data_IF_981441807767
#
_entry.id   IF_981441807767
#
_cell.length_a   1.000
_cell.length_b   1.000
_cell.length_c   1.000
_cell.angle_alpha   90.00
_cell.angle_beta   90.00
_cell.angle_gamma   90.00
#
_symmetry.space_group_name_H-M   'P 1'
#
loop_
_entity.id
_entity.type
_entity.pdbx_description
1 polymer ?
#
# COMPACT_ATOMS: atom_id res chain seq x y z
N UNK A 1 31.16 39.77 -4.65
CA UNK A 1 31.98 38.65 -5.31
C UNK A 1 31.49 37.55 -4.03
N UNK A 2 30.49 36.78 -3.98
CA UNK A 2 29.69 36.09 -3.03
C UNK A 2 30.09 34.29 -3.19
N UNK A 3 30.99 34.08 -2.06
CA UNK A 3 31.13 32.63 -1.96
C UNK A 3 31.48 32.34 -1.01
N UNK A 4 30.63 32.13 0.42
CA UNK A 4 30.85 31.86 1.29
C UNK A 4 30.25 31.64 2.68
N UNK A 5 29.61 31.28 1.95
CA UNK A 5 27.47 30.58 2.78
C UNK A 5 27.68 29.00 2.61
N UNK A 6 28.50 28.35 2.16
CA UNK A 6 28.31 26.81 1.70
C UNK A 6 28.41 26.03 3.18
N UNK A 7 29.49 26.44 3.89
CA UNK A 7 30.47 25.03 4.48
C UNK A 7 29.65 24.71 5.45
N UNK A 8 29.09 25.60 6.80
CA UNK A 8 28.11 25.84 7.85
C UNK A 8 26.69 24.59 7.70
N UNK A 9 26.48 24.74 6.46
CA UNK A 9 25.12 24.17 6.17
C UNK A 9 25.01 22.51 5.76
N UNK A 10 26.62 22.31 5.20
CA UNK A 10 27.13 20.86 4.90
C UNK A 10 27.68 20.01 6.65
N UNK A 11 27.87 20.75 7.40
CA UNK A 11 28.47 20.03 8.94
C UNK A 11 27.32 19.74 9.66
N UNK A 12 26.18 20.45 9.34
CA UNK A 12 24.77 19.86 9.94
C UNK A 12 23.92 19.66 9.39
N UNK A 13 24.08 18.97 8.46
CA UNK A 13 23.16 18.82 6.82
C UNK A 13 22.39 17.50 7.61
N UNK A 14 22.71 16.67 8.58
CA UNK A 14 22.27 15.94 8.80
C UNK A 14 21.28 16.00 9.67
N UNK A 15 21.58 17.04 10.81
CA UNK A 15 20.91 17.05 11.95
C UNK A 15 19.77 18.39 11.24
N UNK A 16 20.22 19.42 10.44
CA UNK A 16 18.65 19.94 9.65
C UNK A 16 17.72 18.98 9.53
N UNK A 17 17.97 18.30 8.38
CA UNK A 17 17.39 17.07 7.47
C UNK A 17 16.34 16.19 8.98
N UNK A 18 17.24 15.95 9.46
CA UNK A 18 16.66 15.11 11.03
C UNK A 18 14.91 16.09 11.64
N UNK A 19 16.14 16.95 11.69
CA UNK A 19 14.57 18.53 12.12
C UNK A 19 13.38 18.54 11.26
N UNK A 20 13.99 18.38 10.24
CA UNK A 20 12.98 18.60 9.07
C UNK A 20 11.87 17.84 8.78
N UNK A 21 12.63 16.59 8.98
CA UNK A 21 11.88 15.42 8.91
C UNK A 21 11.05 15.21 10.36
N UNK A 22 11.25 15.68 11.46
CA UNK A 22 10.48 15.35 12.72
C UNK A 22 9.53 16.55 12.37
N UNK A 23 9.82 17.77 11.93
CA UNK A 23 8.88 19.22 12.10
C UNK A 23 7.65 18.18 11.24
N UNK A 24 7.79 17.94 9.73
CA UNK A 24 7.05 17.51 8.57
C UNK A 24 6.35 15.78 9.31
N UNK A 25 6.49 15.00 9.87
CA UNK A 25 6.16 13.91 10.50
C UNK A 25 5.23 14.59 11.37
N UNK A 26 5.36 15.59 12.58
CA UNK A 26 4.56 15.85 12.97
C UNK A 26 3.30 16.57 12.90
N UNK A 27 3.91 17.38 11.92
CA UNK A 27 2.58 18.51 10.99
C UNK A 27 1.80 17.14 10.07
N UNK A 28 1.91 15.90 9.44
CA UNK A 28 1.31 15.24 9.52
C UNK A 28 0.37 14.09 10.46
N UNK A 29 1.16 13.63 11.69
CA UNK A 29 0.53 13.08 12.65
C UNK A 29 -0.21 13.61 13.78
N UNK A 30 -0.24 14.89 13.69
CA UNK A 30 -1.19 15.84 14.95
C UNK A 30 -2.29 16.13 14.28
N UNK A 31 -2.72 16.54 12.99
CA UNK A 31 -3.86 16.00 12.62
C UNK A 31 -4.56 14.66 12.02
N UNK A 32 -4.14 13.66 12.28
CA UNK A 32 -4.44 12.12 11.74
C UNK A 32 -5.02 11.66 13.45
N UNK A 33 -4.68 12.44 14.39
CA UNK A 33 -5.07 12.32 16.09
C UNK A 33 -6.45 12.63 16.06
N UNK A 34 -6.70 13.66 15.64
CA UNK A 34 -7.99 14.76 15.67
C UNK A 34 -9.11 13.41 14.97
N UNK A 35 -8.51 13.51 13.19
CA UNK A 35 -9.60 12.22 12.76
C UNK A 35 -9.78 11.10 13.20
N UNK A 36 -8.62 10.49 14.16
CA UNK A 36 -8.76 8.96 14.83
C UNK A 36 -9.78 9.10 16.11
N UNK A 37 -9.71 10.81 16.79
CA UNK A 37 -10.77 10.67 17.71
C UNK A 37 -12.07 10.82 17.51
N UNK A 38 -12.31 11.93 16.23
CA UNK A 38 -13.71 11.79 15.52
C UNK A 38 -14.27 10.69 14.39
N UNK A 39 -13.25 9.68 14.30
CA UNK A 39 -13.26 8.09 13.71
C UNK A 39 -13.84 7.37 15.10
N UNK A 40 -13.79 7.52 15.94
CA UNK A 40 -13.84 6.81 17.27
C UNK A 40 -15.43 7.45 17.16
N UNK A 41 -15.43 8.81 17.88
CA UNK A 41 -16.64 9.08 17.82
C UNK A 41 -17.81 8.63 17.01
N UNK A 42 -17.51 8.77 15.81
CA UNK A 42 -18.57 8.63 14.74
C UNK A 42 -18.34 6.75 14.65
N UNK A 43 -17.34 5.67 15.13
CA UNK A 43 -17.75 4.32 15.90
C UNK A 43 -18.82 4.39 16.72
N UNK A 44 -19.41 5.17 17.50
CA UNK A 44 -20.16 5.26 18.38
C UNK A 44 -21.73 5.21 18.24
N UNK A 45 -22.00 6.04 17.36
CA UNK A 45 -22.86 6.80 16.54
C UNK A 45 -23.58 5.50 15.30
N UNK A 46 -22.84 4.58 15.30
CA UNK A 46 -22.63 4.04 13.92
C UNK A 46 -23.21 2.96 13.88
N UNK A 47 -24.64 2.72 12.90
CA UNK A 47 -25.11 1.72 12.63
C UNK A 47 -24.82 0.21 12.45
N UNK A 48 -24.73 -0.77 13.34
CA UNK A 48 -24.07 -1.73 12.73
C UNK A 48 -24.82 -2.23 11.23
N UNK A 49 -25.92 -2.33 10.80
CA UNK A 49 -26.08 -3.09 9.52
C UNK A 49 -25.52 -2.54 8.69
N UNK A 50 -25.03 -0.78 8.64
CA UNK A 50 -24.01 -0.28 7.32
C UNK A 50 -22.74 -0.72 7.55
N UNK A 51 -22.19 -1.15 8.86
CA UNK A 51 -21.12 -1.44 8.52
C UNK A 51 -20.98 -2.79 8.34
N UNK A 52 -21.94 -3.55 8.44
CA UNK A 52 -22.06 -4.83 8.22
C UNK A 52 -21.83 -5.17 6.93
N UNK A 53 -23.19 -4.28 6.23
CA UNK A 53 -23.16 -4.31 4.60
C UNK A 53 -21.76 -3.62 3.89
N UNK A 54 -21.01 -2.53 4.57
CA UNK A 54 -19.96 -2.01 3.88
C UNK A 54 -18.88 -3.50 3.85
N UNK A 55 -18.60 -3.70 4.53
CA UNK A 55 -18.15 -4.87 5.31
C UNK A 55 -17.98 -5.80 3.95
N UNK A 56 -18.88 -6.70 3.89
CA UNK A 56 -20.28 -7.24 2.90
C UNK A 56 -18.79 -7.00 1.59
N UNK A 57 -19.73 -5.79 1.54
CA UNK A 57 -19.44 -5.38 -0.10
C UNK A 57 -17.66 -5.25 -0.33
N UNK A 58 -16.90 -4.14 0.45
CA UNK A 58 -15.23 -4.50 0.64
C UNK A 58 -14.80 -5.93 0.15
N UNK A 59 -15.51 -6.93 0.47
CA UNK A 59 -15.05 -8.82 0.93
C UNK A 59 -15.27 -8.86 -0.41
N UNK A 60 -16.39 -8.70 -1.14
CA UNK A 60 -16.94 -8.90 -2.21
C UNK A 60 -16.11 -8.25 -3.52
N UNK A 61 -15.19 -7.00 -3.14
CA UNK A 61 -14.47 -6.68 -4.35
C UNK A 61 -13.58 -7.27 -4.39
N UNK A 62 -12.63 -8.19 -3.56
CA UNK A 62 -11.82 -9.09 -3.61
C UNK A 62 -11.57 -10.36 -4.18
N UNK A 63 -12.68 -10.77 -4.55
CA UNK A 63 -12.88 -11.87 -5.91
C UNK A 63 -12.59 -11.14 -7.42
N UNK A 64 -13.21 -9.95 -7.00
CA UNK A 64 -12.84 -9.62 -8.64
C UNK A 64 -11.20 -8.78 -8.94
N UNK A 65 -10.79 -8.59 -7.71
CA UNK A 65 -9.63 -8.53 -7.74
C UNK A 65 -8.25 -9.61 -8.21
N UNK A 66 -8.87 -10.78 -7.64
CA UNK A 66 -8.41 -12.24 -7.78
C UNK A 66 -8.55 -12.51 -9.42
N UNK A 67 -9.45 -12.16 -9.64
CA UNK A 67 -9.78 -12.69 -11.34
C UNK A 67 -9.20 -11.68 -12.48
N UNK A 68 -8.84 -10.29 -11.95
CA UNK A 68 -7.93 -9.64 -13.15
C UNK A 68 -6.38 -10.06 -12.74
N UNK A 69 -6.48 -10.72 -11.76
CA UNK A 69 -4.88 -11.24 -11.55
C UNK A 69 -4.58 -12.35 -11.97
N UNK A 70 -5.81 -12.99 -11.89
CA UNK A 70 -5.58 -14.73 -12.76
C UNK A 70 -5.84 -14.33 -14.30
N UNK A 71 -6.49 -13.19 -14.85
CA UNK A 71 -6.71 -12.87 -16.32
C UNK A 71 -5.48 -12.60 -16.79
N UNK A 72 -4.55 -11.93 -16.07
CA UNK A 72 -2.79 -11.61 -16.29
C UNK A 72 -2.31 -12.74 -16.01
N UNK A 73 -2.45 -13.25 -15.57
CA UNK A 73 -1.46 -14.28 -15.32
C UNK A 73 -0.99 -15.58 -16.07
N UNK A 74 0.15 -15.19 -16.66
CA UNK A 74 0.53 -16.32 -17.59
C UNK A 74 0.65 -17.62 -17.81
N UNK A 75 0.64 -18.22 -16.39
CA UNK A 75 0.23 -19.28 -15.84
C UNK A 75 -0.86 -19.79 -15.06
N UNK A 76 -1.05 -21.15 -15.59
CA UNK A 76 -2.77 -21.01 -14.47
C UNK A 76 -2.44 -21.27 -13.24
N UNK A 77 -2.80 -20.29 -11.99
CA UNK A 77 -3.01 -20.38 -10.97
C UNK A 77 -4.12 -20.64 -9.98
N UNK A 78 -4.38 -21.05 -8.75
CA UNK A 78 -5.53 -21.67 -8.09
C UNK A 78 -6.20 -19.98 -7.53
N UNK A 79 -7.06 -19.65 -7.82
CA UNK A 79 -8.19 -18.58 -7.70
C UNK A 79 -8.37 -18.52 -6.25
N UNK A 80 -8.33 -19.55 -5.61
CA UNK A 80 -8.85 -19.33 -3.89
C UNK A 80 -6.95 -19.41 -3.39
N UNK A 81 -6.11 -19.63 -3.78
CA UNK A 81 -4.84 -19.09 -3.35
C UNK A 81 -4.71 -17.48 -3.73
N UNK A 82 -5.04 -17.17 -5.13
CA UNK A 82 -5.12 -15.62 -5.32
C UNK A 82 -5.86 -14.86 -4.62
N UNK A 83 -6.79 -15.39 -4.06
CA UNK A 83 -8.02 -14.42 -3.27
C UNK A 83 -7.35 -14.11 -2.17
N UNK A 84 -6.45 -15.37 -1.10
CA UNK A 84 -5.52 -15.27 0.33
C UNK A 84 -4.76 -14.46 -0.04
N UNK A 85 -3.62 -14.33 -1.57
CA UNK A 85 -2.61 -13.44 -1.23
C UNK A 85 -2.89 -12.30 -1.82
N UNK A 86 -4.09 -11.68 -2.50
CA UNK A 86 -5.06 -10.73 -2.36
C UNK A 86 -5.19 -9.88 -1.23
N UNK A 87 -6.48 -10.89 -0.33
CA UNK A 87 -6.11 -10.14 1.42
C UNK A 87 -4.97 -9.93 2.26
N UNK A 88 -4.40 -10.67 2.11
CA UNK A 88 -2.92 -10.30 2.41
C UNK A 88 -1.95 -9.41 1.97
N UNK A 89 -2.15 -8.81 0.57
CA UNK A 89 -1.66 -7.31 0.30
C UNK A 89 -2.57 -6.36 0.12
N UNK A 90 -3.61 -6.45 1.00
CA UNK A 90 -4.57 -5.54 1.31
C UNK A 90 -3.64 -5.11 2.68
N UNK A 91 -3.35 -6.04 3.60
CA UNK A 91 -2.86 -5.86 4.56
C UNK A 91 -1.10 -5.23 4.65
N UNK A 92 -0.63 -5.95 3.72
CA UNK A 92 1.11 -5.50 3.70
C UNK A 92 0.91 -4.43 2.97
N UNK A 93 -0.07 -3.68 2.08
CA UNK A 93 -0.10 -2.41 1.29
C UNK A 93 -0.57 -1.48 3.19
N UNK A 94 -0.98 -1.44 4.05
CA UNK A 94 -0.95 -0.93 5.48
C UNK A 94 0.15 -0.70 5.68
N UNK A 95 0.96 -1.62 5.97
CA UNK A 95 1.82 -1.92 6.86
C UNK A 95 3.71 -1.83 5.89
N UNK A 96 3.40 -1.89 4.82
CA UNK A 96 4.53 -0.89 3.70
C UNK A 96 4.12 0.07 3.63
N UNK A 97 4.97 0.73 2.63
CA UNK A 97 4.42 1.64 1.59
C UNK A 97 4.14 0.81 0.38
N UNK A 98 2.71 1.78 0.11
CA UNK A 98 1.54 0.29 -0.50
C UNK A 98 2.03 -0.25 -2.17
N UNK A 99 2.76 0.22 -2.93
CA UNK A 99 3.49 -0.24 -4.06
C UNK A 99 4.82 -1.00 -3.27
N UNK A 100 5.33 -0.97 -3.19
CA UNK A 100 6.63 -1.89 -2.93
C UNK A 100 5.63 -3.28 -2.16
N UNK A 101 5.23 -3.33 -0.59
CA UNK A 101 4.61 -3.97 0.05
C UNK A 101 4.02 -5.22 -0.90
N UNK A 102 2.88 -4.62 -1.75
CA UNK A 102 1.58 -5.63 -2.72
C UNK A 102 2.49 -6.03 -3.96
N UNK A 103 3.71 -5.26 -4.63
CA UNK A 103 4.70 -5.83 -5.52
C UNK A 103 5.52 -6.95 -4.69
N UNK A 104 6.39 -6.62 -4.18
CA UNK A 104 7.26 -7.80 -3.48
C UNK A 104 6.48 -9.00 -3.10
N UNK A 105 5.30 -8.89 -2.29
CA UNK A 105 4.62 -10.22 -1.94
C UNK A 105 3.70 -10.80 -3.66
N UNK A 106 3.05 -10.05 -4.62
CA UNK A 106 2.66 -11.03 -5.58
C UNK A 106 3.76 -11.13 -6.88
N UNK A 107 5.39 -10.68 -6.79
CA UNK A 107 5.92 -11.20 -7.42
C UNK A 107 6.99 -12.47 -6.71
N UNK A 108 6.58 -12.71 -5.69
CA UNK A 108 7.02 -14.24 -4.56
C UNK A 108 5.97 -14.64 -4.84
N UNK A 109 4.69 -14.59 -5.34
CA UNK A 109 3.70 -15.41 -5.11
C UNK A 109 3.50 -15.94 -6.92
N UNK A 110 4.21 -15.33 -7.50
CA UNK A 110 3.78 -15.85 -8.84
C UNK A 110 5.42 -16.81 -9.28
N UNK A 111 6.59 -16.15 -8.71
CA UNK A 111 7.85 -17.06 -9.05
C UNK A 111 7.16 -18.07 -8.12
N UNK A 112 7.03 -18.13 -7.29
CA UNK A 112 6.48 -19.63 -5.96
C UNK A 112 5.47 -20.57 -7.30
N UNK A 113 4.70 -20.04 -8.24
CA UNK A 113 3.80 -20.73 -9.35
C UNK A 113 4.73 -20.67 -10.45
N UNK A 114 5.80 -21.05 -10.44
CA UNK A 114 7.01 -21.16 -11.33
C UNK A 114 7.00 -20.10 -12.75
N UNK A 115 6.49 -19.05 -12.51
CA UNK A 115 6.89 -17.46 -13.25
C UNK A 115 8.33 -17.40 -13.32
N UNK A 116 8.64 -17.57 -14.52
CA UNK A 116 10.00 -16.48 -15.04
C UNK A 116 10.14 -15.16 -13.73
N UNK A 117 11.03 -14.67 -13.49
CA UNK A 117 11.20 -13.00 -12.96
C UNK A 117 10.47 -12.33 -13.73
N UNK A 118 11.29 -12.80 -15.16
CA UNK A 118 10.44 -11.52 -16.14
C UNK A 118 8.80 -11.67 -16.34
N UNK A 119 8.38 -13.13 -16.27
CA UNK A 119 7.11 -13.55 -16.56
C UNK A 119 6.06 -12.29 -14.90
N UNK A 120 6.70 -12.81 -14.29
CA UNK A 120 6.52 -12.23 -12.64
C UNK A 120 6.05 -10.32 -12.64
N UNK A 121 7.05 -9.92 -12.96
CA UNK A 121 7.51 -8.91 -13.57
C UNK A 121 6.25 -8.33 -14.66
N UNK A 122 6.33 -8.63 -15.63
CA UNK A 122 5.31 -8.52 -16.87
C UNK A 122 3.82 -8.14 -16.23
N UNK A 123 3.39 -9.44 -15.45
CA UNK A 123 1.99 -9.28 -14.84
C UNK A 123 1.76 -8.42 -13.56
N UNK A 124 2.91 -8.17 -12.88
CA UNK A 124 2.29 -6.95 -11.46
C UNK A 124 2.84 -5.60 -12.25
N UNK A 125 3.75 -5.71 -13.06
CA UNK A 125 3.67 -4.06 -13.76
C UNK A 125 1.75 -4.28 -14.44
N UNK A 126 1.82 -4.82 -14.88
CA UNK A 126 0.73 -4.84 -15.98
C UNK A 126 -1.30 -4.63 -14.85
N UNK A 127 -0.78 -5.28 -13.80
CA UNK A 127 -1.86 -5.35 -12.78
C UNK A 127 -1.72 -3.89 -12.38
N UNK A 128 -0.44 -3.22 -12.39
CA UNK A 128 -0.49 -1.81 -11.27
C UNK A 128 -1.22 -0.81 -12.56
N UNK A 129 -0.34 -1.04 -13.71
CA UNK A 129 -1.19 -0.25 -14.48
C UNK A 129 -2.81 0.16 -14.85
N UNK A 130 -3.65 -1.68 -14.62
CA UNK A 130 -5.02 -1.69 -14.99
C UNK A 130 -5.62 -1.28 -13.35
N UNK A 131 -4.69 -1.16 -12.34
CA UNK A 131 -5.55 -0.53 -11.05
C UNK A 131 -5.30 1.00 -11.08
N UNK A 132 -4.52 1.42 -11.68
CA UNK A 132 -4.17 3.18 -11.61
C UNK A 132 -4.89 4.17 -12.87
N UNK A 133 -5.67 3.66 -13.78
CA UNK A 133 -6.69 3.89 -14.42
C UNK A 133 -8.14 4.20 -13.81
#
# INVERSE_FOLDING_TARGET
MAIFRGSWLLKYKNHILIGLLVILTLRVIVPQLDDLYDSIKALKDANLYWILLGTIIFFLGIPVLAFQFIALALKPISLFLTYKVEMAGLFVSKLLPATVGTISLNMYYLIKKDHTPSQATAVVTMNALSSTS
#
